data_IF_167282015978
#
_entry.id   IF_167282015978
#
_cell.length_a   1.000
_cell.length_b   1.000
_cell.length_c   1.000
_cell.angle_alpha   90.00
_cell.angle_beta   90.00
_cell.angle_gamma   90.00
#
_symmetry.space_group_name_H-M   'P 1'
#
loop_
_entity.id
_entity.type
_entity.pdbx_description
1 polymer ?
#
# COMPACT_ATOMS: atom_id res chain seq x y z
N UNK A 1 -25.62 2.07 9.32
CA UNK A 1 -24.44 0.74 9.03
C UNK A 1 -23.01 1.62 8.16
N UNK A 2 -23.34 2.44 7.05
CA UNK A 2 -21.84 2.49 6.22
C UNK A 2 -21.52 3.33 6.59
N UNK A 3 -21.45 4.08 7.91
CA UNK A 3 -20.91 4.74 8.98
C UNK A 3 -19.48 4.82 9.18
N UNK A 4 -19.15 2.82 9.27
CA UNK A 4 -18.06 2.24 9.27
C UNK A 4 -17.44 2.04 8.31
N UNK A 5 -17.67 1.58 7.32
CA UNK A 5 -16.96 1.63 6.18
C UNK A 5 -16.28 2.86 5.21
N UNK A 6 -17.34 3.57 5.76
CA UNK A 6 -16.47 5.18 5.31
C UNK A 6 -15.23 5.65 6.11
N UNK A 7 -15.43 5.11 7.43
CA UNK A 7 -14.19 5.81 8.78
C UNK A 7 -12.91 4.90 8.52
N UNK A 8 -13.14 3.15 8.25
CA UNK A 8 -12.65 2.45 7.15
C UNK A 8 -11.64 2.94 6.40
N UNK A 9 -12.17 3.49 5.59
CA UNK A 9 -11.04 4.10 4.04
C UNK A 9 -10.86 5.45 4.61
N UNK A 10 -11.43 5.93 5.21
CA UNK A 10 -9.93 7.12 5.55
C UNK A 10 -8.85 6.48 6.47
N UNK A 11 -8.99 5.79 7.39
CA UNK A 11 -7.83 5.34 7.97
C UNK A 11 -7.35 4.34 7.16
N UNK A 12 -7.35 3.68 5.91
CA UNK A 12 -6.43 3.45 4.60
C UNK A 12 -5.85 4.54 3.75
N UNK A 13 -6.16 5.92 4.01
CA UNK A 13 -6.02 6.72 3.29
C UNK A 13 -4.86 7.61 4.03
N UNK A 14 -4.25 7.41 5.85
CA UNK A 14 -3.55 7.88 6.38
C UNK A 14 -2.07 7.82 6.06
N UNK A 15 -1.73 6.24 6.45
CA UNK A 15 -0.32 5.90 5.38
C UNK A 15 0.41 7.20 4.52
N UNK A 16 -0.52 6.86 3.24
CA UNK A 16 -0.66 7.72 2.37
C UNK A 16 -0.44 8.93 2.36
N UNK A 17 -1.37 9.71 2.96
CA UNK A 17 -1.77 11.01 3.38
C UNK A 17 0.53 11.34 4.25
N UNK A 18 0.32 10.69 4.94
CA UNK A 18 1.83 11.34 5.86
C UNK A 18 2.76 11.17 5.21
N UNK A 19 2.74 9.89 4.16
CA UNK A 19 4.10 9.68 2.95
C UNK A 19 4.49 10.65 2.65
N UNK A 20 3.13 11.59 1.34
CA UNK A 20 2.94 12.44 0.53
C UNK A 20 3.61 14.05 1.93
N UNK A 21 3.15 14.27 3.10
CA UNK A 21 3.65 14.76 3.71
C UNK A 21 5.34 15.22 3.96
N UNK A 22 5.48 13.89 4.57
CA UNK A 22 6.95 13.67 5.23
C UNK A 22 8.02 13.54 3.45
N UNK A 23 7.72 12.84 2.28
CA UNK A 23 8.59 13.13 1.01
C UNK A 23 8.45 14.61 0.42
N UNK A 24 7.22 15.49 0.85
CA UNK A 24 7.56 16.59 0.49
C UNK A 24 7.89 16.90 -1.51
N UNK A 25 8.07 16.05 -2.15
CA UNK A 25 8.14 16.26 -3.39
C UNK A 25 9.44 15.97 -4.04
N UNK A 26 10.37 15.48 -2.98
CA UNK A 26 12.18 15.57 -3.07
C UNK A 26 12.71 14.24 -4.48
N UNK A 27 11.75 13.12 -4.58
CA UNK A 27 11.92 12.77 -5.74
C UNK A 27 11.79 13.17 -7.07
N UNK A 28 11.04 14.08 -7.26
CA UNK A 28 10.25 14.88 -7.86
C UNK A 28 11.14 16.19 -8.71
N UNK A 29 11.72 16.59 -7.25
CA UNK A 29 12.88 17.79 -7.44
C UNK A 29 14.19 17.25 -7.61
N UNK A 30 14.40 16.28 -7.50
CA UNK A 30 15.98 15.19 -7.85
C UNK A 30 15.89 14.61 -9.44
N UNK A 31 14.53 14.27 -10.21
CA UNK A 31 14.56 13.62 -10.81
C UNK A 31 14.84 14.62 -12.41
N UNK A 32 14.26 16.14 -11.50
CA UNK A 32 14.44 17.36 -12.69
C UNK A 32 13.92 17.26 -13.83
N UNK A 33 13.24 16.42 -13.91
CA UNK A 33 12.38 16.29 -15.47
C UNK A 33 13.26 15.52 -16.55
N UNK A 34 14.52 14.84 -16.25
CA UNK A 34 15.41 13.71 -16.67
C UNK A 34 14.65 12.34 -17.05
N UNK A 35 13.39 12.27 -17.01
CA UNK A 35 12.49 11.62 -17.64
C UNK A 35 11.83 12.23 -19.16
N UNK A 36 11.97 13.34 -19.06
CA UNK A 36 11.26 14.00 -20.85
C UNK A 36 12.22 13.77 -21.86
N UNK A 37 11.91 12.92 -22.80
CA UNK A 37 12.66 12.93 -23.98
C UNK A 37 12.79 14.39 -24.69
N UNK A 38 12.14 15.30 -24.63
CA UNK A 38 11.80 16.53 -25.34
C UNK A 38 12.91 17.65 -24.96
N UNK A 39 13.62 17.10 -23.87
CA UNK A 39 14.88 18.47 -22.97
C UNK A 39 15.88 18.30 -23.94
N UNK A 40 16.52 19.96 -24.30
CA UNK A 40 17.91 19.76 -25.33
C UNK A 40 19.17 19.12 -23.93
N UNK A 41 20.12 18.72 -24.75
CA UNK A 41 20.68 17.68 -24.49
C UNK A 41 22.17 18.52 -23.73
N UNK A 42 22.31 19.73 -23.56
CA UNK A 42 23.19 20.84 -22.46
C UNK A 42 22.47 20.93 -21.55
N UNK A 43 21.15 20.87 -21.35
CA UNK A 43 20.32 20.94 -20.01
C UNK A 43 20.06 19.91 -19.33
N UNK A 44 19.97 18.74 -19.82
CA UNK A 44 20.40 17.20 -19.48
C UNK A 44 21.70 17.04 -19.07
N UNK A 45 22.44 17.40 -19.99
CA UNK A 45 24.13 17.49 -18.77
C UNK A 45 23.72 17.89 -17.53
N UNK A 46 23.83 19.48 -18.04
CA UNK A 46 23.75 20.27 -16.30
C UNK A 46 23.33 20.02 -15.18
N UNK A 47 21.75 19.43 -15.42
CA UNK A 47 21.09 19.12 -14.48
C UNK A 47 21.46 17.87 -13.90
N UNK A 48 22.14 16.54 -14.56
CA UNK A 48 23.03 14.91 -14.31
C UNK A 48 24.16 15.83 -13.52
N UNK A 49 25.16 16.79 -14.05
CA UNK A 49 25.91 17.06 -13.22
C UNK A 49 25.63 18.44 -11.51
N UNK A 50 24.73 18.52 -11.42
CA UNK A 50 23.83 18.67 -10.65
C UNK A 50 23.52 17.90 -9.53
N UNK A 51 23.00 16.72 -10.36
CA UNK A 51 22.45 15.29 -9.48
C UNK A 51 23.40 14.85 -8.87
N UNK A 52 24.46 14.50 -9.52
CA UNK A 52 25.93 14.03 -8.76
C UNK A 52 26.44 14.51 -8.10
N UNK A 53 26.90 15.89 -8.43
CA UNK A 53 26.82 16.80 -7.00
C UNK A 53 25.97 16.84 -5.88
N UNK A 54 24.62 17.12 -6.20
CA UNK A 54 24.31 16.81 -4.79
C UNK A 54 24.35 15.57 -4.17
N UNK A 55 24.19 14.38 -4.63
CA UNK A 55 24.63 13.09 -4.22
C UNK A 55 25.74 12.85 -3.34
N UNK A 56 26.88 13.36 -4.42
CA UNK A 56 28.29 13.21 -3.66
C UNK A 56 28.23 13.79 -2.19
N UNK A 57 27.55 15.42 -1.86
CA UNK A 57 27.56 15.87 -0.90
C UNK A 57 26.63 15.13 -0.25
N UNK A 58 25.35 14.77 -0.06
CA UNK A 58 24.48 14.27 0.61
C UNK A 58 24.87 12.69 0.83
N UNK A 59 25.65 12.32 0.89
CA UNK A 59 26.02 10.66 0.91
C UNK A 59 25.79 10.15 2.67
N UNK A 60 25.28 9.28 2.43
CA UNK A 60 24.42 9.17 4.40
C UNK A 60 23.62 9.67 5.43
N UNK A 61 22.91 10.98 4.29
CA UNK A 61 22.35 11.86 4.67
C UNK A 61 20.76 11.63 4.65
N UNK A 62 20.53 10.07 3.36
CA UNK A 62 19.29 9.96 3.12
C UNK A 62 18.76 8.56 4.14
N UNK A 63 19.18 8.28 5.06
CA UNK A 63 19.01 6.99 5.59
C UNK A 63 17.14 7.36 6.49
N UNK A 64 16.89 8.88 6.78
CA UNK A 64 15.85 9.17 7.91
C UNK A 64 14.55 9.62 6.42
N UNK A 65 14.79 9.52 5.33
CA UNK A 65 14.10 9.60 4.70
C UNK A 65 13.38 8.08 4.20
N UNK A 66 14.30 6.87 4.02
CA UNK A 66 14.59 5.61 3.61
C UNK A 66 13.40 4.72 4.80
N UNK A 67 13.89 5.20 6.21
CA UNK A 67 12.90 4.89 7.00
C UNK A 67 11.47 5.35 7.48
N UNK A 68 11.18 6.59 7.22
CA UNK A 68 10.08 7.24 7.25
C UNK A 68 8.95 6.37 5.94
N UNK A 69 9.81 6.12 4.84
CA UNK A 69 8.94 5.35 3.70
C UNK A 69 8.51 3.83 4.36
N UNK A 70 9.47 3.00 4.79
CA UNK A 70 9.42 1.70 5.93
C UNK A 70 8.41 1.69 6.73
N UNK A 71 8.73 2.63 7.67
CA UNK A 71 7.25 3.03 8.68
C UNK A 71 6.10 3.13 8.10
N UNK A 72 5.75 3.73 6.99
CA UNK A 72 4.50 4.21 6.16
C UNK A 72 3.79 2.69 5.59
N UNK A 73 4.84 1.58 4.97
CA UNK A 73 4.24 0.35 4.45
C UNK A 73 4.17 -0.36 5.84
N UNK A 74 5.27 -0.06 7.15
CA UNK A 74 4.95 -0.95 8.45
C UNK A 74 3.40 -0.67 8.64
N UNK A 75 3.17 1.17 9.30
CA UNK A 75 1.74 1.50 9.42
C UNK A 75 0.78 0.63 8.14
N UNK A 76 1.02 0.64 7.05
CA UNK A 76 -0.18 0.38 5.93
C UNK A 76 -0.57 -1.54 6.46
N UNK A 77 0.26 -2.39 6.58
CA UNK A 77 0.41 -2.99 6.95
C UNK A 77 -0.74 -3.32 8.68
N UNK A 78 0.19 -3.13 9.45
CA UNK A 78 -0.62 -2.72 10.74
C UNK A 78 -2.35 -2.11 10.39
N UNK A 79 -2.33 -1.17 9.57
CA UNK A 79 -4.37 -0.69 9.92
C UNK A 79 -4.68 -1.93 8.94
N UNK A 80 -4.43 -2.66 8.19
CA UNK A 80 -5.05 -3.58 7.33
C UNK A 80 -5.41 -4.92 8.39
N UNK A 81 -4.36 -4.95 9.14
CA UNK A 81 -4.70 -5.77 10.47
C UNK A 81 -5.65 -5.84 11.36
N UNK A 82 -5.30 -4.48 11.64
CA UNK A 82 -6.11 -3.85 12.70
C UNK A 82 -7.49 -3.52 12.45
N UNK A 83 -7.97 -3.21 10.96
CA UNK A 83 -9.19 -3.16 10.19
C UNK A 83 -9.89 -4.95 10.01
N UNK A 84 -9.10 -5.83 9.86
CA UNK A 84 -10.05 -7.00 10.05
C UNK A 84 -10.13 -7.35 11.77
N UNK A 85 -9.40 -7.30 12.20
CA UNK A 85 -9.74 -7.12 13.76
C UNK A 85 -11.07 -6.27 14.44
N UNK A 86 -10.73 -5.03 13.70
CA UNK A 86 -12.06 -3.93 13.87
C UNK A 86 -13.58 -4.42 13.48
N UNK A 87 -13.34 -4.78 12.37
CA UNK A 87 -14.60 -5.27 11.34
C UNK A 87 -15.04 -6.98 12.23
N UNK A 88 -14.38 -7.89 12.36
CA UNK A 88 -14.69 -9.13 13.26
C UNK A 88 -15.05 -8.65 14.75
N UNK A 89 -14.43 -7.88 15.52
CA UNK A 89 -15.15 -7.23 16.47
C UNK A 89 -16.81 -6.28 16.57
N UNK A 90 -16.54 -5.60 15.38
CA UNK A 90 -18.16 -5.51 14.85
C UNK A 90 -19.09 -6.24 14.39
N UNK A 91 -18.84 -7.38 13.90
CA UNK A 91 -19.72 -8.32 13.53
C UNK A 91 -19.80 -9.49 14.20
N UNK A 92 -19.07 -9.04 15.31
CA UNK A 92 -19.57 -10.63 16.61
C UNK A 92 -18.70 -11.52 16.41
N UNK A 93 -17.65 -11.65 16.16
CA UNK A 93 -16.40 -12.67 15.99
C UNK A 93 -16.30 -13.74 14.84
N UNK A 94 -18.12 -13.00 13.83
CA UNK A 94 -18.15 -14.24 12.77
C UNK A 94 -17.19 -13.68 11.34
N UNK A 95 -16.28 -12.59 11.25
CA UNK A 95 -15.68 -12.10 10.25
C UNK A 95 -14.60 -13.07 9.85
N UNK A 96 -13.47 -13.35 10.98
CA UNK A 96 -12.48 -13.91 10.09
C UNK A 96 -12.80 -15.38 9.79
N UNK A 97 -13.91 -16.27 10.01
CA UNK A 97 -14.20 -17.63 9.40
C UNK A 97 -15.32 -17.27 8.59
N UNK A 98 -15.30 -15.93 7.94
CA UNK A 98 -16.84 -15.85 7.48
C UNK A 98 -16.26 -16.15 5.57
N UNK A 99 -15.31 -15.84 5.01
CA UNK A 99 -14.83 -16.42 3.50
C UNK A 99 -14.42 -17.75 3.01
N UNK A 100 -14.10 -18.39 4.39
CA UNK A 100 -13.37 -20.00 4.25
C UNK A 100 -15.11 -20.52 4.12
N UNK A 101 -16.25 -19.99 5.73
CA UNK A 101 -17.14 -20.39 5.33
C UNK A 101 -18.28 -20.47 3.89
N UNK A 102 -18.04 -19.53 3.25
CA UNK A 102 -18.88 -19.04 2.28
C UNK A 102 -18.30 -19.64 0.87
N UNK A 103 -17.06 -20.52 0.86
CA UNK A 103 -16.56 -20.91 -0.05
C UNK A 103 -16.93 -22.52 0.42
N UNK A 104 -16.76 -23.55 1.57
CA UNK A 104 -17.65 -24.29 1.79
C UNK A 104 -19.39 -24.13 1.10
N UNK A 105 -20.04 -23.66 1.52
CA UNK A 105 -21.46 -23.25 1.35
C UNK A 105 -21.76 -23.25 -0.09
N UNK A 106 -20.67 -22.61 -0.52
CA UNK A 106 -21.11 -22.22 -2.27
C UNK A 106 -21.17 -23.72 -3.09
N UNK A 107 -20.51 -24.56 -2.39
CA UNK A 107 -20.38 -26.08 -3.15
C UNK A 107 -21.66 -27.17 -2.30
N UNK A 108 -22.57 -26.12 -1.68
CA UNK A 108 -23.69 -27.02 -1.19
C UNK A 108 -25.12 -26.85 -2.08
N UNK A 109 -25.85 -27.79 -1.95
CA UNK A 109 -27.25 -27.65 -2.98
C UNK A 109 -27.91 -27.07 -2.34
N UNK A 110 -28.78 -25.79 -3.12
CA UNK A 110 -29.58 -25.01 -3.16
C UNK A 110 -30.99 -25.83 -2.08
N UNK A 111 -31.10 -25.66 -1.03
CA UNK A 111 -31.88 -25.64 0.19
C UNK A 111 -31.99 -25.80 1.61
N UNK A 112 -30.40 -26.31 1.98
CA UNK A 112 -30.10 -26.28 3.06
C UNK A 112 -29.29 -25.48 4.07
N UNK A 113 -29.12 -24.00 2.83
CA UNK A 113 -28.19 -23.45 3.21
C UNK A 113 -28.50 -22.16 4.69
N UNK A 114 -27.89 -22.73 5.86
CA UNK A 114 -28.08 -21.54 6.75
C UNK A 114 -26.97 -20.87 6.81
N UNK A 115 -27.36 -19.69 6.32
CA UNK A 115 -25.86 -18.61 6.31
C UNK A 115 -25.27 -18.36 7.89
N UNK A 116 -24.17 -18.22 8.07
CA UNK A 116 -24.06 -18.18 9.61
C UNK A 116 -24.09 -16.94 9.75
N UNK A 117 -24.15 -15.64 8.71
CA UNK A 117 -24.56 -14.22 8.45
C UNK A 117 -26.27 -13.73 8.92
N UNK A 118 -27.13 -15.12 8.67
CA UNK A 118 -28.55 -14.82 8.73
C UNK A 118 -28.47 -14.45 10.38
N UNK A 119 -28.09 -14.76 11.59
CA UNK A 119 -27.87 -14.14 12.80
C UNK A 119 -27.19 -13.22 12.80
N UNK A 120 -26.26 -12.40 12.25
CA UNK A 120 -25.83 -11.16 12.28
C UNK A 120 -26.48 -10.05 11.40
N UNK A 121 -27.03 -10.48 10.12
CA UNK A 121 -27.70 -9.85 9.06
C UNK A 121 -29.00 -10.28 8.86
N UNK A 122 -30.12 -9.93 9.98
CA UNK A 122 -31.66 -10.71 9.61
C UNK A 122 -31.85 -9.73 8.51
N UNK A 123 -32.39 -10.96 7.48
CA UNK A 123 -33.12 -10.21 6.23
C UNK A 123 -34.37 -10.32 6.54
N UNK A 124 -35.60 -10.88 7.78
CA UNK A 124 -36.41 -10.81 8.34
C UNK A 124 -36.66 -10.49 9.37
N UNK A 125 -37.33 -9.51 9.89
CA UNK A 125 -37.59 -9.06 11.63
C UNK A 125 -39.14 -9.02 11.76
N UNK A 126 -39.73 -9.08 12.41
CA UNK A 126 -40.84 -8.84 13.70
C UNK A 126 -41.28 -7.78 13.94
N UNK A 127 -41.73 -6.98 13.13
CA UNK A 127 -42.36 -5.45 13.64
C UNK A 127 -43.62 -5.61 14.60
N UNK A 128 -43.66 -5.25 15.58
CA UNK A 128 -44.79 -4.74 16.38
C UNK A 128 -45.43 -3.45 16.56
N UNK A 129 -46.58 -3.69 15.36
CA UNK A 129 -47.46 -2.28 15.21
C UNK A 129 -48.00 -2.15 16.24
N UNK A 130 -47.86 -0.72 16.95
CA UNK A 130 -49.56 -0.28 18.09
C UNK A 130 -50.37 0.38 17.27
N UNK A 131 -51.67 -0.21 17.19
CA UNK A 131 -52.44 1.07 17.13
C UNK A 131 -53.90 0.87 18.10
N UNK A 132 -54.64 1.78 17.69
CA UNK A 132 -55.70 2.11 18.58
C UNK A 132 -57.01 1.69 17.90
N UNK A 133 -57.83 0.82 19.08
CA UNK A 133 -58.79 0.15 18.75
C UNK A 133 -60.36 1.03 18.72
N UNK A 134 -61.16 0.61 18.30
CA UNK A 134 -62.30 1.33 18.41
C UNK A 134 -62.82 1.94 19.76
N UNK A 135 -62.54 1.18 20.71
CA UNK A 135 -62.62 1.16 22.10
C UNK A 135 -61.24 2.38 22.66
N UNK A 136 -60.99 2.86 21.82
CA UNK A 136 -59.50 3.50 22.72
C UNK A 136 -58.42 2.87 23.14
N UNK A 137 -58.41 1.93 23.33
CA UNK A 137 -57.16 0.92 23.81
C UNK A 137 -56.12 0.79 23.28
N UNK A 138 -55.05 0.29 23.26
CA UNK A 138 -54.14 -0.26 22.45
C UNK A 138 -53.77 -1.20 21.89
N UNK A 139 -53.92 -1.45 20.72
CA UNK A 139 -54.38 -3.05 19.68
C UNK A 139 -52.61 -3.45 19.67
N UNK A 140 -51.89 -4.35 19.39
CA UNK A 140 -51.14 -5.01 19.13
C UNK A 140 -50.80 -5.88 17.92
N UNK A 141 -50.27 -5.34 16.72
CA UNK A 141 -50.39 -6.25 15.55
C UNK A 141 -49.10 -6.61 15.29
N UNK A 142 -48.93 -7.78 15.25
CA UNK A 142 -47.17 -8.55 14.45
C UNK A 142 -46.94 -8.58 13.23
N UNK A 143 -46.21 -8.12 12.63
CA UNK A 143 -46.40 -8.06 10.74
C UNK A 143 -44.58 -8.56 10.69
N UNK A 144 -43.90 -9.25 9.82
CA UNK A 144 -43.10 -9.34 9.31
C UNK A 144 -42.32 -8.60 8.43
N UNK A 145 -41.39 -7.93 8.76
CA UNK A 145 -40.58 -6.51 7.61
C UNK A 145 -39.57 -7.15 7.19
N UNK A 146 -39.45 -7.20 5.73
CA UNK A 146 -37.99 -7.64 5.04
C UNK A 146 -36.87 -6.14 5.24
N UNK A 147 -35.66 -6.44 5.49
CA UNK A 147 -34.99 -5.75 6.06
C UNK A 147 -33.63 -5.49 4.70
N UNK A 148 -34.29 -4.60 3.60
CA UNK A 148 -33.34 -4.81 2.37
C UNK A 148 -31.61 -4.29 2.58
N UNK A 149 -31.26 -2.97 3.31
CA UNK A 149 -30.60 -3.16 4.07
C UNK A 149 -29.46 -4.22 4.48
N UNK A 150 -30.13 -5.02 5.04
CA UNK A 150 -29.28 -6.22 5.58
C UNK A 150 -28.66 -6.81 4.02
N UNK A 151 -28.90 -7.19 3.09
CA UNK A 151 -29.27 -7.76 2.18
C UNK A 151 -27.65 -7.83 1.80
N UNK A 152 -27.59 -5.66 1.39
CA UNK A 152 -26.79 -5.50 0.89
C UNK A 152 -25.52 -5.14 1.89
N UNK A 153 -25.56 -5.05 2.92
CA UNK A 153 -24.16 -5.58 3.62
C UNK A 153 -23.75 -6.51 3.79
N UNK A 154 -24.38 -7.63 4.00
CA UNK A 154 -23.96 -8.78 3.82
C UNK A 154 -23.55 -9.02 2.39
N UNK A 155 -23.64 -8.29 1.13
CA UNK A 155 -22.84 -8.49 0.21
C UNK A 155 -21.49 -8.20 0.17
N UNK A 156 -21.57 -7.27 0.11
CA UNK A 156 -20.28 -5.76 0.73
C UNK A 156 -19.20 -6.46 1.93
N UNK A 157 -19.96 -6.96 2.99
CA UNK A 157 -18.71 -7.39 3.72
C UNK A 157 -18.25 -8.83 3.24
N UNK A 158 -18.98 -9.67 2.37
CA UNK A 158 -18.52 -10.71 1.79
C UNK A 158 -16.83 -10.10 0.70
N UNK A 159 -17.48 -9.21 0.33
CA UNK A 159 -16.34 -8.89 -1.17
C UNK A 159 -14.78 -7.85 0.24
N UNK A 160 -15.56 -7.50 0.66
CA UNK A 160 -14.63 -6.65 1.95
C UNK A 160 -13.65 -7.77 2.78
N UNK A 161 -13.97 -8.75 3.01
CA UNK A 161 -13.05 -10.10 3.28
C UNK A 161 -12.35 -10.06 2.55
N UNK A 162 -12.42 -10.86 1.35
CA UNK A 162 -11.91 -11.06 0.36
C UNK A 162 -10.81 -10.19 0.03
N UNK A 163 -11.52 -8.90 -0.02
CA UNK A 163 -10.41 -7.92 -0.42
C UNK A 163 -9.58 -7.38 0.63
N UNK A 164 -9.63 -7.30 2.10
CA UNK A 164 -8.82 -7.38 3.01
C UNK A 164 -8.07 -8.26 2.87
N UNK A 165 -7.69 -10.07 2.89
CA UNK A 165 -6.73 -11.09 2.76
C UNK A 165 -5.83 -10.31 1.76
N UNK A 166 -6.40 -10.35 0.60
CA UNK A 166 -5.97 -9.66 -0.56
C UNK A 166 -4.83 -8.89 -0.40
N UNK A 167 -5.05 -7.41 0.23
CA UNK A 167 -4.45 -6.15 0.98
C UNK A 167 -3.55 -6.42 1.99
N UNK A 168 -3.87 -7.60 3.13
CA UNK A 168 -2.90 -7.97 3.90
C UNK A 168 -1.73 -8.59 3.46
N UNK A 169 -1.93 -9.46 2.12
CA UNK A 169 -0.70 -10.81 1.93
C UNK A 169 -0.16 -9.91 0.58
N UNK A 170 -0.47 -8.73 -0.03
CA UNK A 170 0.08 -8.00 -0.52
C UNK A 170 1.28 -6.69 -0.17
N UNK A 171 0.21 -6.13 0.82
CA UNK A 171 1.46 -5.49 2.20
C UNK A 171 2.31 -6.34 2.87
N UNK A 172 2.06 -7.52 3.21
CA UNK A 172 2.97 -8.68 3.74
C UNK A 172 4.03 -8.74 2.89
N UNK A 173 3.80 -9.48 1.64
CA UNK A 173 5.12 -9.50 0.68
C UNK A 173 5.52 -8.05 0.41
N UNK A 174 4.92 -7.21 0.43
CA UNK A 174 5.98 -6.53 0.62
C UNK A 174 6.94 -5.54 1.53
N UNK A 175 6.26 -5.84 2.65
CA UNK A 175 6.99 -5.90 4.07
C UNK A 175 8.14 -6.59 4.03
N UNK A 176 8.02 -7.90 3.42
CA UNK A 176 9.60 -9.20 3.32
C UNK A 176 10.22 -8.73 2.32
N UNK A 177 9.95 -8.31 1.21
CA UNK A 177 10.36 -7.49 -0.03
C UNK A 177 11.43 -6.33 0.82
N UNK A 178 10.72 -5.68 1.44
CA UNK A 178 11.81 -4.80 2.39
C UNK A 178 12.52 -5.34 3.08
N UNK A 179 12.09 -6.09 4.06
CA UNK A 179 13.06 -6.71 5.31
C UNK A 179 14.35 -7.43 4.13
N UNK A 180 14.44 -8.12 2.67
CA UNK A 180 15.23 -8.54 2.25
C UNK A 180 16.10 -7.59 1.75
N UNK A 181 15.73 -6.44 1.55
CA UNK A 181 16.58 -5.21 1.30
C UNK A 181 17.78 -4.75 2.42
N UNK A 182 17.25 -5.38 3.44
CA UNK A 182 18.32 -4.96 4.18
C UNK A 182 19.61 -5.79 4.35
N UNK A 183 19.61 -7.11 3.84
CA UNK A 183 20.98 -7.68 3.05
C UNK A 183 21.65 -6.61 2.09
N UNK A 184 23.16 -6.71 1.96
CA UNK A 184 23.74 -5.91 1.37
C UNK A 184 23.77 -6.58 -0.01
N UNK A 185 23.77 -7.84 -0.62
CA UNK A 185 23.93 -8.83 -1.50
C UNK A 185 22.41 -8.56 -2.26
N UNK A 186 21.23 -8.61 -1.62
CA UNK A 186 19.85 -8.18 -2.76
C UNK A 186 19.95 -6.87 -2.96
N UNK A 187 20.08 -5.93 -2.46
CA UNK A 187 20.57 -4.48 -2.48
C UNK A 187 21.08 -4.46 -4.33
N UNK A 188 22.55 -5.06 -3.82
CA UNK A 188 23.39 -5.45 -4.91
C UNK A 188 22.49 -5.66 -6.31
N UNK A 189 21.93 -6.55 -6.01
CA UNK A 189 20.52 -7.49 -7.31
C UNK A 189 19.97 -6.65 -7.70
N UNK A 190 19.06 -6.05 -7.00
CA UNK A 190 17.90 -4.85 -7.52
C UNK A 190 18.61 -3.83 -8.01
N UNK A 191 19.96 -3.18 -7.94
CA UNK A 191 20.32 -2.09 -8.61
C UNK A 191 20.90 -2.57 -9.38
N UNK A 192 21.48 -3.73 -9.81
CA UNK A 192 21.76 -3.96 -11.23
C UNK A 192 21.05 -4.88 -12.29
N UNK A 193 19.91 -4.95 -11.44
CA UNK A 193 18.70 -5.14 -12.50
C UNK A 193 17.94 -4.41 -13.19
N UNK A 194 18.01 -3.27 -12.44
CA UNK A 194 17.66 -2.05 -12.77
C UNK A 194 18.45 -0.81 -13.44
N UNK A 195 19.71 -1.16 -13.40
CA UNK A 195 20.69 -0.27 -14.11
C UNK A 195 21.38 -1.27 -15.16
N UNK A 196 20.61 -2.75 -15.92
CA UNK A 196 21.21 -3.27 -16.90
C UNK A 196 22.04 -2.99 -17.60
N UNK A 197 22.13 -1.27 -18.31
CA UNK A 197 22.83 -0.59 -19.40
C UNK A 197 23.87 -0.33 -18.57
N UNK A 198 24.17 -0.22 -17.21
CA UNK A 198 25.63 0.54 -16.51
C UNK A 198 26.49 -0.52 -16.13
N UNK A 199 27.71 -0.21 -16.26
CA UNK A 199 28.89 -1.42 -15.73
C UNK A 199 28.68 -1.45 -14.42
N UNK A 200 28.75 -3.00 -14.76
CA UNK A 200 28.68 -4.17 -12.79
C UNK A 200 29.58 -3.86 -12.04
N UNK A 201 30.75 -3.53 -12.79
CA UNK A 201 31.79 -2.90 -11.62
C UNK A 201 31.55 -1.45 -10.67
N UNK A 202 30.91 0.10 -11.74
CA UNK A 202 30.53 1.10 -11.30
C UNK A 202 29.26 0.76 -10.22
N UNK A 203 28.37 -0.32 -10.65
CA UNK A 203 27.12 -0.29 -9.55
C UNK A 203 27.46 -1.26 -8.28
N UNK A 204 28.38 -1.47 -8.09
CA UNK A 204 29.08 -2.64 -6.98
C UNK A 204 30.16 -1.57 -6.18
N UNK A 205 31.29 -0.60 -7.07
CA UNK A 205 31.73 0.76 -6.34
C UNK A 205 30.52 1.41 -5.07
N UNK A 206 29.89 1.64 -5.98
CA UNK A 206 28.66 2.81 -5.54
C UNK A 206 27.82 1.40 -4.45
N UNK A 207 27.23 0.29 -4.29
CA UNK A 207 26.57 -0.10 -3.47
C UNK A 207 27.57 -0.35 -2.67
N UNK A 208 28.63 -0.80 -2.71
CA UNK A 208 29.90 -1.03 -1.53
C UNK A 208 29.78 0.68 -0.38
N UNK A 209 29.78 2.01 -1.21
CA UNK A 209 30.03 2.98 -0.36
C UNK A 209 28.56 3.18 0.29
N UNK A 210 27.76 2.88 -0.62
CA UNK A 210 26.10 3.41 -0.04
C UNK A 210 25.61 3.25 1.19
N UNK A 211 24.72 3.65 2.21
CA UNK A 211 24.16 2.92 3.21
C UNK A 211 22.30 2.77 2.32
N UNK A 212 21.87 1.88 3.16
CA UNK A 212 20.22 1.49 2.70
C UNK A 212 19.27 2.92 2.64
N UNK A 213 19.89 4.30 2.92
CA UNK A 213 18.64 5.37 2.63
C UNK A 213 19.42 5.91 1.15
N UNK A 214 20.68 5.93 0.67
CA UNK A 214 21.38 6.44 -0.44
C UNK A 214 20.73 4.88 -1.84
N UNK A 215 20.69 3.64 -1.24
CA UNK A 215 20.74 2.64 -2.31
C UNK A 215 19.21 3.24 -2.86
N UNK A 216 18.22 3.58 -1.08
CA UNK A 216 16.78 3.95 -1.84
C UNK A 216 16.46 4.74 -2.32
N UNK A 217 17.36 6.07 -2.77
CA UNK A 217 16.98 6.82 -3.19
C UNK A 217 17.48 6.79 -5.15
N UNK A 218 18.66 6.00 -4.86
CA UNK A 218 19.09 5.53 -5.97
C UNK A 218 17.96 5.01 -7.08
N UNK A 219 17.60 3.47 -5.99
CA UNK A 219 16.76 2.47 -6.62
C UNK A 219 15.29 3.09 -7.02
N UNK A 220 15.02 4.84 -6.17
CA UNK A 220 13.93 5.50 -6.84
C UNK A 220 13.85 6.02 -8.24
N UNK A 221 15.44 6.24 -8.35
CA UNK A 221 15.85 7.52 -9.23
C UNK A 221 15.35 6.57 -10.41
N UNK A 222 15.97 5.28 -10.29
CA UNK A 222 16.34 4.50 -11.26
C UNK A 222 14.90 4.36 -12.01
N UNK A 223 13.74 4.02 -11.53
CA UNK A 223 12.36 3.83 -11.74
C UNK A 223 11.81 5.40 -12.36
N UNK A 224 12.68 6.39 -12.20
CA UNK A 224 11.76 7.58 -12.59
C UNK A 224 12.32 8.50 -13.52
N UNK A 225 13.44 7.80 -13.65
CA UNK A 225 14.59 8.61 -14.83
C UNK A 225 14.91 7.44 -16.00
N UNK A 226 15.35 8.40 -17.57
CA UNK A 226 15.44 7.50 -18.02
C UNK A 226 16.89 6.27 -18.17
N UNK A 227 16.31 5.04 -18.66
CA UNK A 227 17.86 4.14 -18.81
C UNK A 227 19.10 4.43 -19.10
N UNK A 228 19.04 5.59 -19.97
CA UNK A 228 20.25 5.92 -20.53
C UNK A 228 21.13 7.07 -19.94
N UNK A 229 19.60 7.98 -19.32
CA UNK A 229 20.77 8.96 -18.11
C UNK A 229 20.92 8.63 -16.95
N UNK A 230 20.23 7.64 -16.36
CA UNK A 230 20.65 6.85 -15.33
C UNK A 230 22.14 5.84 -15.41
N UNK A 231 22.40 5.11 -16.39
CA UNK A 231 23.28 4.94 -17.21
C UNK A 231 24.77 5.97 -16.60
N UNK A 232 24.59 6.79 -17.87
CA UNK A 232 25.45 7.82 -17.24
C UNK A 232 25.75 8.69 -15.77
N UNK A 233 24.83 8.94 -15.33
CA UNK A 233 24.63 8.71 -13.54
C UNK A 233 24.87 8.21 -12.97
N UNK A 234 25.05 7.35 -12.85
CA UNK A 234 25.39 6.22 -12.01
C UNK A 234 27.33 6.25 -12.49
N UNK A 235 27.48 6.21 -13.45
CA UNK A 235 28.76 6.33 -14.29
C UNK A 235 29.71 7.25 -13.54
N UNK A 236 28.91 9.09 -13.95
CA UNK A 236 29.89 9.91 -13.29
C UNK A 236 29.85 9.74 -12.01
N UNK A 237 28.58 9.40 -11.41
CA UNK A 237 28.92 9.19 -10.07
C UNK A 237 29.81 8.51 -9.34
N UNK A 238 29.78 6.82 -9.82
CA UNK A 238 31.44 6.08 -9.81
C UNK A 238 32.29 6.62 -9.74
N UNK A 239 32.56 7.56 -10.56
CA UNK A 239 33.73 8.14 -10.87
C UNK A 239 34.52 9.38 -9.93
N UNK A 240 33.49 9.73 -9.69
CA UNK A 240 33.52 11.06 -8.39
C UNK A 240 33.36 10.42 -7.17
N UNK A 241 33.23 9.26 -7.24
CA UNK A 241 33.29 8.74 -5.74
C UNK A 241 34.17 7.97 -5.69
N UNK A 242 35.36 7.77 -6.50
CA UNK A 242 36.62 6.82 -7.10
C UNK A 242 37.40 8.21 -6.44
N UNK A 243 37.12 9.48 -6.96
CA UNK A 243 38.36 10.92 -7.08
C UNK A 243 38.89 10.40 -8.27
N UNK A 244 38.72 9.82 -9.34
CA UNK A 244 38.61 9.63 -10.92
C UNK A 244 38.43 11.57 -11.29
N UNK A 245 38.71 12.23 -12.01
CA UNK A 245 38.37 13.37 -12.46
C UNK A 245 37.27 13.49 -13.42
N UNK A 246 36.71 14.22 -13.57
CA UNK A 246 35.67 14.36 -15.12
C UNK A 246 36.44 13.94 -15.79
N UNK A 247 35.97 12.66 -17.05
CA UNK A 247 36.01 12.50 -17.99
C UNK A 247 35.54 13.39 -19.36
#
# INVERSE_FOLDING_TARGET
MLIVPFFQAIMFYIPRYLWKIWEGGKVKMLVMQLNSPILDDDVKRERKAMLVDYFSVNLHNHNFYAFRFFLCELLNFINVIGQIYFTDRFLGYEFTTYGTRVIEFSEQEFGSRHDPMDEVFPKVAKCTFHKYGASGTIERHDGLCVLPLNIFNEKIYIFLWFWFIIVAVISGVGLLYRLATFTPAFRQILLRTRSRLASSDNVEAISRKCQIGDWFVLYQLAKNMDPLIYKEFITDLANKLQGKGPV
#
